data_IF_369698349556
#
_entry.id   IF_369698349556
#
_cell.length_a   1.000
_cell.length_b   1.000
_cell.length_c   1.000
_cell.angle_alpha   90.00
_cell.angle_beta   90.00
_cell.angle_gamma   90.00
#
_symmetry.space_group_name_H-M   'P 1'
#
loop_
_entity.id
_entity.type
_entity.pdbx_description
1 polymer ?
#
# COMPACT_ATOMS: atom_id res chain seq x y z
N UNK A 1 -3.76 -14.44 -5.42
CA UNK A 1 -3.16 -14.34 -6.68
C UNK A 1 -3.76 -13.23 -7.52
N UNK A 2 -4.71 -13.66 -7.54
CA UNK A 2 -6.06 -12.32 -8.27
C UNK A 2 -5.76 -10.97 -7.64
N UNK A 3 -5.96 -11.11 -6.41
CA UNK A 3 -5.54 -10.04 -5.89
C UNK A 3 -4.52 -8.84 -5.84
N UNK A 4 -3.37 -9.83 -6.48
CA UNK A 4 -2.21 -8.71 -6.86
C UNK A 4 -2.52 -8.50 -7.96
N UNK A 5 -2.92 -8.79 -8.65
CA UNK A 5 -3.09 -8.31 -9.83
C UNK A 5 -4.09 -6.97 -10.45
N UNK A 6 -4.61 -6.85 -8.78
CA UNK A 6 -5.46 -5.68 -8.82
C UNK A 6 -4.81 -4.41 -8.29
N UNK A 7 -3.40 -4.98 -7.93
CA UNK A 7 -2.36 -3.40 -7.07
C UNK A 7 -2.66 -2.38 -8.30
N UNK A 8 -2.59 -1.07 -7.66
CA UNK A 8 -3.21 -0.02 -8.52
C UNK A 8 -1.02 -0.01 -9.24
N UNK A 9 -0.49 0.89 -10.23
CA UNK A 9 0.93 0.39 -10.79
C UNK A 9 1.42 1.97 -9.65
N UNK A 10 0.67 2.57 -9.29
CA UNK A 10 1.43 3.56 -8.01
C UNK A 10 1.67 2.71 -6.63
N UNK A 11 0.69 2.29 -6.31
CA UNK A 11 1.86 1.12 -5.04
C UNK A 11 2.54 0.23 -5.57
N UNK A 12 2.55 -0.55 -6.65
CA UNK A 12 3.29 -1.57 -6.81
C UNK A 12 4.52 -0.58 -7.34
N UNK A 13 4.95 0.17 -7.48
CA UNK A 13 5.69 0.60 -8.34
C UNK A 13 6.64 0.92 -6.57
N UNK A 14 5.41 2.12 -5.54
CA UNK A 14 6.49 1.76 -4.64
C UNK A 14 7.00 0.69 -4.06
N UNK A 15 6.34 -0.18 -3.84
CA UNK A 15 6.70 -1.72 -2.77
C UNK A 15 7.65 -1.95 -3.49
N UNK A 16 8.08 -1.87 -4.64
CA UNK A 16 9.12 -2.05 -5.36
C UNK A 16 10.58 -0.73 -4.72
N UNK A 17 10.62 -0.04 -4.73
CA UNK A 17 10.87 0.40 -3.54
C UNK A 17 11.24 0.44 -2.51
N UNK A 18 10.16 0.21 -2.08
CA UNK A 18 10.29 -0.44 -0.70
C UNK A 18 9.64 -2.17 -0.22
N UNK A 19 10.34 -2.46 0.03
CA UNK A 19 10.36 -3.85 -0.28
C UNK A 19 9.45 -4.82 1.31
N UNK A 20 9.82 -3.77 2.46
CA UNK A 20 9.44 -3.96 3.66
C UNK A 20 7.56 -3.91 3.64
N UNK A 21 7.47 -2.54 2.30
CA UNK A 21 6.07 -2.50 2.72
C UNK A 21 5.21 -3.70 2.06
N UNK A 22 6.18 -3.78 1.11
CA UNK A 22 4.77 -4.89 0.42
C UNK A 22 4.90 -6.56 1.78
N UNK A 23 6.15 -6.61 2.65
CA UNK A 23 5.77 -7.58 3.68
C UNK A 23 4.72 -7.21 4.21
N UNK A 24 4.68 -6.04 4.78
CA UNK A 24 3.75 -5.60 5.53
C UNK A 24 2.51 -5.90 5.17
N UNK A 25 2.36 -5.56 4.18
CA UNK A 25 1.39 -5.08 2.88
C UNK A 25 0.55 -6.84 3.33
N UNK A 26 1.18 -7.56 2.76
CA UNK A 26 1.07 -8.75 2.70
C UNK A 26 0.28 -9.70 4.31
N UNK A 27 0.96 -9.13 5.09
CA UNK A 27 0.05 -9.30 6.71
C UNK A 27 -0.67 -8.35 6.96
N UNK A 28 -1.56 -7.89 6.35
CA UNK A 28 -2.43 -6.86 5.98
C UNK A 28 -3.37 -7.95 6.01
N UNK A 29 -5.06 -7.75 6.91
CA UNK A 29 -6.05 -8.08 6.81
C UNK A 29 -6.38 -7.93 5.41
N UNK A 30 -7.11 -8.69 4.35
CA UNK A 30 -8.14 -8.43 3.53
C UNK A 30 -8.64 -6.65 3.72
N UNK A 31 -9.41 -6.51 4.95
CA UNK A 31 -10.63 -5.67 4.57
C UNK A 31 -9.74 -4.46 4.80
N UNK A 32 -8.65 -4.29 5.74
CA UNK A 32 -7.64 -3.15 5.60
C UNK A 32 -6.88 -3.22 4.23
N UNK A 33 -6.58 -4.05 3.11
CA UNK A 33 -6.20 -3.93 2.43
C UNK A 33 -7.11 -2.65 1.34
N UNK A 34 -8.15 -3.45 1.99
CA UNK A 34 -9.05 -2.36 0.54
C UNK A 34 -9.28 -1.41 1.39
N UNK A 35 -9.50 -0.95 2.58
CA UNK A 35 -9.67 0.57 3.17
C UNK A 35 -8.30 1.08 2.69
N UNK A 36 -6.69 0.47 3.25
CA UNK A 36 -5.99 1.18 2.46
C UNK A 36 -5.87 1.63 0.65
N UNK A 37 -6.49 1.05 0.03
CA UNK A 37 -6.66 1.16 -1.12
C UNK A 37 -8.02 2.18 -1.69
N UNK A 38 -8.90 2.21 -1.01
CA UNK A 38 -9.88 3.31 -1.17
C UNK A 38 -9.44 4.69 -0.34
N UNK A 39 -8.88 4.90 0.41
CA UNK A 39 -7.95 5.56 0.61
C UNK A 39 -7.15 5.96 -0.20
N UNK A 40 -6.33 5.45 -0.81
CA UNK A 40 -5.25 6.07 -2.15
C UNK A 40 -5.88 6.82 -3.21
N UNK A 41 -7.42 5.67 -3.53
CA UNK A 41 -7.93 6.24 -4.93
C UNK A 41 -9.16 7.65 -4.20
N UNK A 42 -9.19 7.69 -2.99
CA UNK A 42 -9.75 9.01 -2.88
C UNK A 42 -9.22 10.66 -3.24
N UNK A 43 -7.74 10.51 -3.27
CA UNK A 43 -7.50 11.51 -3.74
C UNK A 43 -7.60 11.20 -5.26
N UNK A 44 -7.56 12.21 -5.81
CA UNK A 44 -7.61 12.43 -6.76
C UNK A 44 -6.19 13.32 -8.09
N UNK A 45 -5.61 13.95 -7.20
CA UNK A 45 -4.35 14.59 -7.74
C UNK A 45 -3.43 13.86 -7.74
N UNK A 46 -2.45 13.58 -8.30
CA UNK A 46 -1.46 12.39 -8.59
C UNK A 46 -0.27 12.74 -7.47
N UNK A 47 -0.31 14.21 -6.94
CA UNK A 47 0.73 14.63 -5.67
C UNK A 47 0.01 14.05 -4.62
N UNK A 48 -1.27 14.53 -4.11
CA UNK A 48 -2.34 13.84 -3.66
C UNK A 48 -1.49 12.13 -2.92
N UNK A 49 -1.75 11.21 -3.93
CA UNK A 49 -1.88 9.95 -4.34
C UNK A 49 -0.16 9.52 -3.64
N UNK A 50 0.36 10.02 -4.04
CA UNK A 50 1.88 9.70 -4.15
C UNK A 50 2.35 9.84 -2.32
N UNK A 51 1.74 11.24 -1.71
CA UNK A 51 1.47 11.30 -0.17
C UNK A 51 1.00 9.73 0.39
N UNK A 52 -0.27 10.36 0.15
CA UNK A 52 -0.43 8.82 0.84
C UNK A 52 -0.29 7.22 0.59
N UNK A 53 0.26 6.81 -0.48
CA UNK A 53 0.94 5.79 -0.62
C UNK A 53 1.91 5.79 0.28
N UNK A 54 2.87 7.25 0.71
CA UNK A 54 4.13 6.71 1.10
C UNK A 54 3.65 6.61 2.72
N UNK A 55 2.22 7.27 2.69
CA UNK A 55 1.95 6.88 4.20
C UNK A 55 1.85 5.27 4.42
N UNK A 56 0.96 4.53 2.99
CA UNK A 56 0.84 3.70 3.48
C UNK A 56 1.80 2.63 3.43
N UNK A 57 3.18 2.91 2.80
CA UNK A 57 4.11 2.48 2.69
C UNK A 57 4.57 2.43 4.01
N UNK A 58 4.65 3.30 4.07
CA UNK A 58 5.25 3.84 6.49
C UNK A 58 4.60 2.55 7.01
N UNK A 59 2.95 2.87 6.89
CA UNK A 59 2.42 1.83 7.57
C UNK A 59 2.37 0.53 7.61
N UNK A 60 2.87 0.07 6.89
CA UNK A 60 2.92 -1.28 6.04
C UNK A 60 4.33 -1.92 6.66
N UNK A 61 5.65 -0.66 6.50
CA UNK A 61 6.67 -1.20 6.82
C UNK A 61 6.90 -1.18 8.89
N UNK A 62 5.71 -0.56 9.17
CA UNK A 62 5.79 -0.99 10.61
C UNK A 62 5.12 -2.50 10.82
N UNK A 63 4.59 -2.56 10.29
CA UNK A 63 3.50 -3.89 10.42
C UNK A 63 4.52 -4.90 10.28
N UNK A 64 5.17 -4.70 9.10
CA UNK A 64 6.52 -5.75 8.36
C UNK A 64 7.61 -6.08 9.74
N UNK A 65 7.52 -4.61 10.41
CA UNK A 65 8.49 -4.91 11.55
C UNK A 65 7.95 -5.32 12.44
N UNK A 66 6.58 -5.47 13.08
CA UNK A 66 6.27 -5.57 14.35
C UNK A 66 6.01 -7.32 14.38
N UNK A 67 6.09 -7.13 15.93
CA UNK A 67 6.19 -9.21 16.43
C UNK A 67 4.84 -9.46 16.43
#
# INVERSE_FOLDING_TARGET
MEGERELPPVIAAAFRKRPKAKVGWEKMTPTQRRGELMAVFYYQTPEAREKRVAKLCDLAEKKAGAK
#
